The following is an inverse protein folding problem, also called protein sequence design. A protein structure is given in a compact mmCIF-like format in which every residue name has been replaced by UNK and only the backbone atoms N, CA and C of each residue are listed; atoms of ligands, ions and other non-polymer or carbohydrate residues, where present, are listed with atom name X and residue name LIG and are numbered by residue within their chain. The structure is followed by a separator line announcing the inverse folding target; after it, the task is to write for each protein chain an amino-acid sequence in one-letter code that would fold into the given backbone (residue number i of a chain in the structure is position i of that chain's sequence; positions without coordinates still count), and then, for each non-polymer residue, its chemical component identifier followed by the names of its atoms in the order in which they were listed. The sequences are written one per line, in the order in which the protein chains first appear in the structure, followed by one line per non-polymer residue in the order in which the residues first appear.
data_IF_285919123348
#
_entry.id   IF_285919123348
#
_cell.length_a   1.000
_cell.length_b   1.000
_cell.length_c   1.000
_cell.angle_alpha   90.00
_cell.angle_beta   90.00
_cell.angle_gamma   90.00
#
_symmetry.space_group_name_H-M   'P 1'
#
loop_
_entity.id
_entity.type
_entity.pdbx_description
1 polymer ?
#
# COMPACT_ATOMS: atom_id res chain seq x y z
N UNK A 1 3.68 -10.69 3.07
CA UNK A 1 3.87 -9.37 3.23
C UNK A 1 3.87 -9.42 1.19
N UNK A 2 3.89 -10.27 0.79
CA UNK A 2 4.19 -9.89 -1.07
C UNK A 2 2.45 -8.78 -1.57
N UNK A 3 1.77 -9.07 -1.20
CA UNK A 3 0.56 -8.25 -1.25
C UNK A 3 0.85 -7.01 -0.92
N UNK A 4 1.27 -6.43 0.23
CA UNK A 4 1.57 -5.24 0.59
C UNK A 4 2.87 -4.67 -0.30
N UNK A 5 3.47 -5.07 -0.50
CA UNK A 5 4.74 -4.95 -2.05
C UNK A 5 4.60 -4.52 -3.04
N UNK A 6 3.01 -5.12 -3.56
CA UNK A 6 2.43 -5.14 -4.71
C UNK A 6 1.73 -3.93 -4.33
N UNK A 7 0.84 -3.84 -3.52
CA UNK A 7 0.32 -2.44 -3.40
C UNK A 7 1.33 -1.08 -3.48
N UNK A 8 2.14 -0.82 -2.28
CA UNK A 8 3.12 -0.40 -2.16
C UNK A 8 3.77 0.05 -3.49
N UNK A 9 4.24 -1.04 -4.33
CA UNK A 9 4.96 -0.49 -5.83
C UNK A 9 3.82 0.08 -6.33
N UNK A 10 2.98 -0.39 -6.63
CA UNK A 10 1.41 0.14 -7.37
C UNK A 10 1.04 1.94 -6.90
N UNK A 11 1.14 1.59 -5.80
CA UNK A 11 0.89 3.19 -5.10
C UNK A 11 2.05 4.42 -5.03
N UNK A 12 3.24 3.81 -5.56
CA UNK A 12 4.32 4.68 -5.07
C UNK A 12 4.46 5.31 -7.38
N UNK A 13 3.78 4.43 -8.27
CA UNK A 13 3.76 4.39 -9.49
C UNK A 13 2.73 5.41 -9.68
N UNK A 14 1.56 5.31 -9.18
CA UNK A 14 0.03 6.35 -8.97
C UNK A 14 0.82 7.76 -8.61
N UNK A 15 1.08 7.71 -7.60
CA UNK A 15 1.72 9.15 -6.85
C UNK A 15 2.60 9.86 -8.33
N UNK A 16 3.77 9.25 -8.28
CA UNK A 16 4.73 9.48 -9.39
C UNK A 16 4.12 10.03 -10.34
N UNK A 17 2.99 9.35 -11.24
CA UNK A 17 2.10 9.58 -12.26
C UNK A 17 1.36 10.96 -11.75
N UNK A 18 0.79 10.99 -10.75
CA UNK A 18 0.48 11.99 -10.10
C UNK A 18 0.96 13.34 -10.16
N UNK A 19 1.89 13.13 -9.86
CA UNK A 19 2.85 14.24 -9.14
C UNK A 19 3.00 14.94 -10.66
N UNK A 20 3.44 14.35 -11.41
CA UNK A 20 4.18 14.63 -13.14
C UNK A 20 2.37 15.15 -13.43
N UNK A 21 1.21 14.55 -13.74
CA UNK A 21 0.27 14.92 -14.02
C UNK A 21 -1.00 15.08 -13.24
N UNK A 22 -1.39 15.88 -12.61
CA UNK A 22 -2.69 15.80 -11.54
C UNK A 22 -3.78 16.25 -12.18
N UNK A 23 -4.55 14.27 -12.48
CA UNK A 23 -5.37 13.80 -12.76
C UNK A 23 -6.98 13.89 -12.10
N UNK A 24 -8.03 13.70 -11.88
CA UNK A 24 -8.97 12.92 -11.07
C UNK A 24 -8.74 11.88 -11.24
N UNK A 25 -8.71 10.99 -12.12
CA UNK A 25 -8.49 9.54 -12.03
C UNK A 25 -6.88 9.03 -12.15
N UNK A 26 -6.00 9.83 -11.48
CA UNK A 26 -5.15 9.67 -10.90
C UNK A 26 -5.12 9.65 -9.45
N UNK A 27 -5.88 10.82 -8.99
CA UNK A 27 -6.49 11.12 -7.59
C UNK A 27 -7.08 9.85 -7.10
N UNK A 28 -8.26 8.97 -8.08
CA UNK A 28 -8.92 8.37 -7.35
C UNK A 28 -8.41 6.86 -7.54
N UNK A 29 -7.49 6.63 -8.41
CA UNK A 29 -6.81 5.27 -8.23
C UNK A 29 -6.01 5.56 -7.09
N UNK A 30 -5.05 6.37 -6.33
CA UNK A 30 -4.51 6.89 -5.07
C UNK A 30 -5.44 6.53 -4.19
N UNK A 31 -6.40 6.77 -3.93
CA UNK A 31 -7.45 6.94 -3.43
C UNK A 31 -7.94 5.00 -2.92
N UNK A 32 -8.16 4.66 -3.46
CA UNK A 32 -8.33 3.22 -3.97
C UNK A 32 -7.56 2.27 -3.63
N UNK A 33 -6.10 2.71 -3.75
CA UNK A 33 -4.72 1.87 -3.16
C UNK A 33 -4.92 2.24 -1.27
N UNK A 34 -5.28 3.48 -1.06
CA UNK A 34 -4.65 3.69 0.11
C UNK A 34 -5.67 2.95 0.91
N UNK A 35 -7.01 3.25 0.33
CA UNK A 35 -8.06 2.13 1.28
C UNK A 35 -7.55 0.72 1.35
N UNK A 36 -7.18 0.18 0.37
CA UNK A 36 -6.31 -1.10 0.33
C UNK A 36 -5.53 -1.60 1.49
N UNK A 37 -4.40 -0.53 1.69
CA UNK A 37 -3.45 -0.68 2.43
C UNK A 37 -4.45 -0.60 3.84
N UNK A 38 -5.12 0.50 4.11
CA UNK A 38 -5.45 0.16 5.57
C UNK A 38 -6.47 -0.76 5.80
N UNK A 39 -7.19 -1.40 4.68
CA UNK A 39 -7.82 -2.99 4.65
C UNK A 39 -7.00 -3.84 5.65
N UNK A 40 -5.43 -3.87 4.58
CA UNK A 40 -4.70 -4.78 5.14
C UNK A 40 -3.34 -4.47 6.13
N UNK A 41 -3.63 -3.39 6.34
CA UNK A 41 -2.55 -2.85 7.89
C UNK A 41 -2.49 -3.89 8.71
N UNK A 42 -4.22 -4.61 9.15
CA UNK A 42 -4.04 -5.00 10.56
C UNK A 42 -3.07 -6.83 10.48
N UNK A 43 -3.21 -7.09 9.13
CA UNK A 43 -2.76 -8.30 8.66
C UNK A 43 -1.74 -8.54 8.70
N UNK A 44 -0.93 -6.99 8.03
CA UNK A 44 0.46 -6.71 8.04
C UNK A 44 1.14 -6.60 9.63
N UNK A 45 0.23 -6.06 10.40
CA UNK A 45 0.66 -5.58 11.84
C UNK A 45 0.87 -7.27 12.43
N UNK A 46 0.05 -8.47 12.48
CA UNK A 46 -0.38 -9.57 12.65
C UNK A 46 1.05 -10.20 12.77
N UNK A 47 1.06 -10.15 11.14
CA UNK A 47 2.25 -10.95 10.40
C UNK A 47 3.55 -10.34 11.24
N UNK A 48 3.71 -9.30 11.55
CA UNK A 48 5.51 -8.61 12.04
C UNK A 48 5.04 -8.84 13.53
N UNK A 49 4.37 -9.03 14.10
CA UNK A 49 4.11 -9.65 15.40
C UNK A 49 4.55 -10.90 15.78
N UNK A 50 4.17 -11.62 14.97
CA UNK A 50 3.96 -13.29 14.37
C UNK A 50 5.68 -13.44 14.37
N UNK A 51 6.27 -12.60 13.27
CA UNK A 51 7.74 -12.88 13.35
C UNK A 51 8.49 -12.72 13.96
N UNK A 52 8.68 -11.60 14.93
CA UNK A 52 9.17 -11.14 16.20
C UNK A 52 9.28 -12.38 17.21
N UNK A 53 7.98 -12.54 17.55
CA UNK A 53 7.59 -13.69 18.44
C UNK A 53 9.01 -15.23 18.04
N UNK A 54 8.72 -15.16 16.66
CA UNK A 54 10.02 -16.14 15.96
C UNK A 54 11.43 -15.88 16.14
N UNK A 55 11.48 -14.78 16.81
CA UNK A 55 12.92 -14.33 16.91
C UNK A 55 13.54 -14.12 15.61
N UNK A 56 12.73 -13.10 15.25
CA UNK A 56 13.08 -12.59 13.67
C UNK A 56 14.36 -11.57 14.02
#
# INVERSE_FOLDING_TARGET
MEEVKQLATSLLAEIEAFEAKKTKAGSARIRKLTQRLNNIGPTVRKDLITADKAGY
#
